data_IF_816792322278
#
_entry.id   IF_816792322278
#
_cell.length_a   1.000
_cell.length_b   1.000
_cell.length_c   1.000
_cell.angle_alpha   90.00
_cell.angle_beta   90.00
_cell.angle_gamma   90.00
#
_symmetry.space_group_name_H-M   'P 1'
#
loop_
_entity.id
_entity.type
_entity.pdbx_description
1 polymer ?
#
# COMPACT_ATOMS: atom_id res chain seq x y z
N UNK A 1 13.70 2.10 -29.37
CA UNK A 1 13.60 1.68 -27.71
C UNK A 1 12.52 1.55 -27.36
N UNK A 2 11.51 0.38 -27.37
CA UNK A 2 10.37 -0.16 -26.77
C UNK A 2 10.24 0.86 -25.29
N UNK A 3 9.62 1.91 -25.22
CA UNK A 3 9.19 2.00 -23.18
C UNK A 3 8.10 1.02 -23.52
N UNK A 4 8.20 -0.25 -23.36
CA UNK A 4 7.33 -1.23 -22.56
C UNK A 4 6.26 0.08 -21.58
N UNK A 5 5.44 0.16 -22.19
CA UNK A 5 4.30 0.88 -21.03
C UNK A 5 4.14 -0.30 -20.00
N UNK A 6 4.54 0.26 -18.95
CA UNK A 6 4.30 -0.30 -17.35
C UNK A 6 2.89 -0.90 -17.79
N UNK A 7 1.73 -1.67 -17.56
CA UNK A 7 0.20 -1.73 -17.99
C UNK A 7 0.03 -1.48 -16.21
N UNK A 8 0.05 -0.41 -15.53
CA UNK A 8 -0.70 0.01 -14.41
C UNK A 8 -2.12 -0.58 -14.28
N UNK A 9 -1.92 -1.71 -13.12
CA UNK A 9 -3.71 -1.65 -13.58
C UNK A 9 -3.95 -0.51 -12.74
N UNK A 10 -4.95 0.12 -13.42
CA UNK A 10 -5.92 1.30 -12.90
C UNK A 10 -6.47 0.85 -12.15
N UNK A 11 -7.12 1.02 -10.40
CA UNK A 11 -7.94 0.60 -9.61
C UNK A 11 -9.25 1.37 -10.15
N UNK A 12 -10.41 0.53 -10.22
CA UNK A 12 -11.85 1.11 -10.64
C UNK A 12 -11.84 2.15 -9.64
N UNK A 13 -12.63 3.08 -9.25
CA UNK A 13 -13.34 3.84 -8.12
C UNK A 13 -13.83 3.43 -7.49
N UNK A 14 -14.94 2.77 -8.03
CA UNK A 14 -15.72 1.80 -7.21
C UNK A 14 -15.24 0.92 -6.44
N UNK A 15 -14.15 -0.26 -7.04
CA UNK A 15 -13.43 -0.74 -5.62
C UNK A 15 -12.54 -0.20 -4.65
N UNK A 16 -11.82 0.87 -4.91
CA UNK A 16 -11.31 1.88 -4.11
C UNK A 16 -12.32 2.56 -3.06
N UNK A 17 -13.36 2.83 -3.76
CA UNK A 17 -14.78 3.33 -2.83
C UNK A 17 -14.83 2.34 -1.71
N UNK A 18 -15.12 0.98 -1.80
CA UNK A 18 -15.91 0.08 -1.31
C UNK A 18 -14.63 -0.56 -0.50
N UNK A 19 -13.42 -0.51 -0.99
CA UNK A 19 -11.64 -0.86 0.06
C UNK A 19 -11.61 0.57 1.12
N UNK A 20 -11.91 0.93 0.61
CA UNK A 20 -12.25 2.76 1.82
C UNK A 20 -13.09 1.97 3.03
N UNK A 21 -14.27 1.80 2.90
CA UNK A 21 -14.61 1.11 3.88
C UNK A 21 -14.51 0.27 4.74
N UNK A 22 -12.91 -0.13 4.66
CA UNK A 22 -12.37 -1.30 6.03
C UNK A 22 -11.52 -0.52 6.51
N UNK A 23 -11.39 0.91 6.18
CA UNK A 23 -10.22 2.20 7.28
C UNK A 23 -11.25 3.24 7.89
N UNK A 24 -10.93 3.37 9.24
CA UNK A 24 -11.33 4.11 10.08
C UNK A 24 -10.14 5.41 9.97
N UNK A 25 -10.88 6.74 9.25
CA UNK A 25 -9.81 7.67 8.66
C UNK A 25 -10.59 8.70 10.21
N UNK A 26 -9.78 9.31 10.97
CA UNK A 26 -9.93 10.74 11.64
C UNK A 26 -9.95 11.97 10.76
N UNK A 27 -10.63 12.64 11.54
CA UNK A 27 -10.79 14.31 11.22
C UNK A 27 -9.66 15.06 11.51
N UNK A 28 -8.60 15.35 10.10
CA UNK A 28 -7.25 15.96 10.07
C UNK A 28 -6.27 15.15 9.98
N UNK A 29 -6.40 14.04 10.09
CA UNK A 29 -5.49 12.54 9.44
C UNK A 29 -4.77 13.17 8.34
N UNK A 30 -3.59 13.00 8.19
CA UNK A 30 -2.64 13.55 6.77
C UNK A 30 -2.52 12.21 6.09
N UNK A 31 -3.23 11.96 4.90
CA UNK A 31 -3.34 10.85 3.88
C UNK A 31 -2.66 10.61 2.79
N UNK A 32 -1.73 10.16 2.71
CA UNK A 32 -1.49 10.07 1.03
C UNK A 32 -1.12 8.55 0.22
N UNK A 33 -0.98 9.31 -1.28
CA UNK A 33 -1.32 8.15 -2.21
C UNK A 33 0.06 8.27 -2.98
N UNK A 34 0.89 8.07 -2.81
CA UNK A 34 2.31 7.96 -3.69
C UNK A 34 2.42 7.09 -4.74
N UNK A 35 1.05 6.63 -5.55
CA UNK A 35 1.35 6.22 -6.56
C UNK A 35 -0.16 6.46 -6.97
N UNK A 36 -0.66 7.50 -7.21
CA UNK A 36 -2.06 8.03 -7.41
C UNK A 36 -2.91 7.78 -8.83
N UNK A 37 -1.87 7.44 -10.04
CA UNK A 37 -2.24 6.77 -11.39
C UNK A 37 -3.87 7.55 -11.29
N UNK A 38 -4.41 7.46 -11.93
CA UNK A 38 -5.57 8.16 -12.13
C UNK A 38 -6.42 8.41 -11.30
N UNK A 39 -6.06 8.09 -9.64
CA UNK A 39 -6.30 9.16 -8.37
C UNK A 39 -7.94 8.22 -7.95
N UNK A 40 -7.99 7.07 -8.42
CA UNK A 40 -9.39 6.32 -7.58
C UNK A 40 -9.72 6.33 -5.74
N UNK A 41 -8.15 5.90 -5.23
CA UNK A 41 -8.08 6.16 -3.64
C UNK A 41 -8.14 7.67 -3.30
N UNK A 42 -7.51 8.34 -3.99
CA UNK A 42 -7.28 9.82 -3.66
C UNK A 42 -8.80 10.65 -4.12
N UNK A 43 -9.66 10.14 -4.87
CA UNK A 43 -10.69 10.60 -5.01
C UNK A 43 -11.70 10.20 -3.81
N UNK A 44 -11.25 9.02 -3.30
CA UNK A 44 -12.10 8.16 -2.64
C UNK A 44 -12.21 8.63 -0.66
N UNK A 45 -10.62 9.46 -0.66
CA UNK A 45 -10.27 10.22 0.91
C UNK A 45 -11.32 10.99 1.50
N UNK A 46 -11.63 10.64 2.39
CA UNK A 46 -13.16 12.09 2.71
C UNK A 46 -12.47 13.17 2.47
N UNK A 47 -13.43 14.17 2.77
CA UNK A 47 -13.16 15.89 2.95
C UNK A 47 -12.23 16.62 4.06
N UNK A 48 -12.64 15.16 5.28
CA UNK A 48 -12.29 15.86 6.23
C UNK A 48 -10.15 15.64 7.00
N UNK A 49 -10.19 14.80 5.86
CA UNK A 49 -8.72 14.95 6.12
C UNK A 49 -7.83 15.67 5.30
N UNK A 50 -6.53 15.93 5.67
CA UNK A 50 -4.98 16.23 4.35
C UNK A 50 -4.70 15.66 3.70
N UNK A 51 -4.88 15.57 2.50
CA UNK A 51 -4.81 14.93 1.49
C UNK A 51 -3.32 15.62 0.45
N UNK A 52 -2.79 14.16 0.53
CA UNK A 52 -1.23 14.19 -0.72
C UNK A 52 -1.06 13.05 -1.32
N UNK A 53 -0.44 13.86 -2.42
CA UNK A 53 0.06 12.35 -3.75
C UNK A 53 1.19 12.29 -4.27
N UNK A 54 1.70 11.14 -4.94
CA UNK A 54 2.93 11.31 -5.53
C UNK A 54 2.36 10.32 -7.06
N UNK A 55 2.86 11.02 -7.96
CA UNK A 55 2.62 10.33 -9.25
C UNK A 55 3.72 10.51 -10.33
N UNK A 56 4.51 10.12 -10.88
CA UNK A 56 6.07 9.86 -11.62
C UNK A 56 5.60 10.22 -13.07
N UNK A 57 4.56 9.98 -13.70
CA UNK A 57 4.02 10.34 -14.85
C UNK A 57 3.70 12.12 -15.06
N UNK A 58 3.56 12.31 -13.26
CA UNK A 58 2.83 13.31 -13.20
C UNK A 58 4.26 14.30 -12.76
N UNK A 59 5.44 13.92 -12.70
CA UNK A 59 6.58 14.77 -12.06
C UNK A 59 6.89 14.35 -10.88
N UNK A 60 6.12 13.92 -10.46
CA UNK A 60 6.25 13.81 -8.45
C UNK A 60 6.78 12.61 -7.98
N UNK A 61 7.78 12.14 -7.62
CA UNK A 61 8.34 10.69 -7.38
C UNK A 61 7.50 10.40 -5.55
N UNK A 62 7.76 9.30 -5.01
CA UNK A 62 6.90 8.62 -3.89
C UNK A 62 8.37 9.02 -2.95
N UNK A 63 8.86 9.35 -3.62
CA UNK A 63 10.12 10.46 -2.62
C UNK A 63 9.94 11.82 -2.36
N UNK A 64 9.52 12.34 -2.97
CA UNK A 64 9.45 13.88 -3.13
C UNK A 64 7.93 14.28 -1.98
N UNK A 65 7.34 12.94 -1.66
CA UNK A 65 6.24 13.12 -0.29
C UNK A 65 7.15 13.70 0.80
N UNK A 66 6.78 14.54 1.62
CA UNK A 66 8.07 15.23 2.73
C UNK A 66 6.55 15.26 3.72
N UNK A 67 7.62 15.38 4.79
CA UNK A 67 6.98 15.29 6.30
C UNK A 67 5.82 14.61 6.95
N UNK A 68 5.37 14.81 7.74
CA UNK A 68 4.61 13.38 8.51
C UNK A 68 3.43 13.26 8.12
N UNK A 69 3.38 11.86 7.76
CA UNK A 69 1.83 11.40 7.59
C UNK A 69 1.26 10.38 8.30
N UNK A 70 0.01 10.31 8.50
CA UNK A 70 -0.99 9.35 9.67
C UNK A 70 -1.04 8.10 8.34
N UNK A 71 -1.49 7.91 7.32
CA UNK A 71 -1.65 7.07 6.76
C UNK A 71 -0.94 7.21 5.14
N UNK A 72 -0.81 5.75 4.62
CA UNK A 72 -0.48 5.67 3.28
C UNK A 72 -1.55 4.80 2.37
N UNK A 73 -2.49 4.97 1.32
CA UNK A 73 -3.07 4.04 1.04
C UNK A 73 -2.83 4.08 -0.58
N UNK A 74 -2.41 3.12 -0.93
CA UNK A 74 -2.55 3.19 -2.82
C UNK A 74 -2.38 1.54 -3.46
N UNK A 75 -2.22 1.61 -4.33
CA UNK A 75 -2.18 0.33 -5.48
C UNK A 75 -0.86 0.54 -6.31
N UNK A 76 0.03 -0.18 -5.07
CA UNK A 76 1.81 0.27 -5.27
C UNK A 76 1.82 -0.66 -6.45
N UNK A 77 2.48 -0.27 -7.75
CA UNK A 77 3.40 -0.98 -8.76
C UNK A 77 3.50 -2.20 -8.81
N UNK A 78 3.56 -3.21 -9.01
CA UNK A 78 4.06 -4.94 -8.78
C UNK A 78 5.53 -4.49 -8.56
N UNK A 79 6.46 -4.09 -9.64
CA UNK A 79 8.27 -3.83 -9.34
C UNK A 79 8.39 -2.42 -9.60
N UNK A 80 9.46 -1.91 -8.67
CA UNK A 80 10.16 -0.74 -9.05
C UNK A 80 11.47 -0.53 -9.56
N UNK A 81 12.03 0.39 -10.52
CA UNK A 81 13.23 0.58 -10.40
C UNK A 81 13.98 1.49 -9.43
N UNK A 82 15.05 0.50 -8.82
CA UNK A 82 16.01 1.04 -7.48
C UNK A 82 17.52 0.82 -7.82
N UNK A 83 17.56 2.64 -9.28
CA UNK A 83 18.88 2.59 -9.52
C UNK A 83 19.30 1.19 -10.61
N UNK A 84 19.92 0.09 -10.70
CA UNK A 84 20.45 -0.47 -11.28
C UNK A 84 19.72 -1.57 -11.27
N UNK A 85 18.79 -2.36 -10.20
CA UNK A 85 17.94 -3.19 -10.05
C UNK A 85 16.49 -3.04 -10.23
N UNK A 86 15.69 -4.50 -10.38
CA UNK A 86 14.32 -4.36 -10.41
C UNK A 86 14.21 -5.10 -9.32
N UNK A 87 12.92 -4.68 -8.17
CA UNK A 87 12.72 -5.29 -7.29
C UNK A 87 11.14 -5.37 -7.11
N UNK A 88 11.07 -6.56 -6.31
CA UNK A 88 9.42 -6.35 -5.96
C UNK A 88 9.14 -5.64 -5.28
N UNK A 89 8.09 -4.37 -5.34
CA UNK A 89 7.95 -2.81 -4.41
C UNK A 89 6.96 -3.65 -3.55
N UNK A 90 6.24 -4.53 -3.22
CA UNK A 90 5.45 -4.51 -1.90
C UNK A 90 6.44 -4.33 -0.61
N UNK A 91 7.18 -5.39 -0.47
CA UNK A 91 7.93 -5.48 0.23
C UNK A 91 8.87 -4.40 0.62
N UNK A 92 9.51 -4.01 -0.20
CA UNK A 92 10.35 -2.78 -0.58
C UNK A 92 9.47 -1.20 0.14
N UNK A 93 7.99 -1.29 -0.30
CA UNK A 93 7.48 -0.06 0.36
C UNK A 93 7.26 -0.26 1.45
N UNK A 94 6.83 -1.22 1.67
CA UNK A 94 6.36 -1.79 3.00
C UNK A 94 7.21 -1.35 4.26
N UNK A 95 8.73 -2.20 3.86
CA UNK A 95 9.62 -1.59 5.16
C UNK A 95 10.03 0.28 4.66
N UNK A 96 9.54 0.46 3.56
CA UNK A 96 10.10 2.26 3.31
C UNK A 96 8.64 2.81 4.48
N UNK A 97 7.65 2.27 4.33
CA UNK A 97 6.41 3.24 4.69
C UNK A 97 6.13 2.41 6.11
N UNK A 98 6.60 1.97 6.74
CA UNK A 98 6.73 1.41 8.28
C UNK A 98 7.46 2.19 9.11
N UNK A 99 8.91 3.57 8.09
CA UNK A 99 9.75 3.83 9.29
C UNK A 99 9.04 5.28 9.26
N UNK A 100 7.56 5.00 8.28
CA UNK A 100 7.37 6.83 8.28
C UNK A 100 5.59 7.02 8.63
N UNK A 101 4.98 6.44 8.16
CA UNK A 101 3.46 6.26 8.37
C UNK A 101 3.68 6.46 10.47
N UNK A 102 2.86 6.77 10.47
CA UNK A 102 2.38 6.98 12.07
C UNK A 102 1.00 6.20 12.44
N UNK A 103 0.28 6.02 11.76
CA UNK A 103 -1.33 4.99 12.08
C UNK A 103 -1.57 3.81 11.52
N UNK A 104 -1.62 4.06 9.95
CA UNK A 104 -1.81 3.01 9.11
C UNK A 104 -1.22 3.17 7.65
N UNK A 105 -1.19 1.48 6.75
CA UNK A 105 -0.93 1.47 5.62
C UNK A 105 -2.00 0.80 5.24
N UNK A 106 -1.75 0.80 3.77
CA UNK A 106 -2.83 0.17 3.33
C UNK A 106 -2.99 -0.45 1.89
N UNK A 107 -2.39 -1.31 1.41
CA UNK A 107 -1.59 -1.75 -0.18
C UNK A 107 -2.56 -2.50 -0.76
N UNK A 108 -3.50 -2.30 -1.70
CA UNK A 108 -3.40 -3.35 -2.88
C UNK A 108 -2.52 -3.85 -3.64
N UNK A 109 -2.50 -5.61 -3.72
CA UNK A 109 -1.40 -6.09 -4.00
C UNK A 109 -2.09 -7.78 -4.61
N UNK A 110 -1.36 -8.62 -5.41
CA UNK A 110 -1.89 -9.88 -5.88
C UNK A 110 -1.60 -11.07 -4.61
N UNK A 111 -1.87 -12.14 -5.19
CA UNK A 111 -1.54 -13.01 -4.04
C UNK A 111 0.21 -13.41 -3.81
N UNK A 112 0.76 -12.99 -4.64
CA UNK A 112 3.01 -12.69 -4.46
C UNK A 112 2.78 -12.22 -3.30
N UNK A 113 1.94 -10.92 -2.62
CA UNK A 113 2.62 -10.52 -1.71
C UNK A 113 2.71 -10.91 -0.15
N UNK A 114 1.52 -12.32 -0.76
CA UNK A 114 1.76 -12.92 0.53
C UNK A 114 3.15 -13.70 0.67
N UNK A 115 3.81 -14.29 -0.38
CA UNK A 115 5.01 -15.32 -0.35
C UNK A 115 6.22 -13.89 0.07
N UNK A 116 6.03 -12.92 0.22
CA UNK A 116 6.94 -11.16 -0.04
C UNK A 116 7.09 -11.57 1.78
N UNK A 117 5.75 -11.39 2.37
CA UNK A 117 5.75 -11.76 4.50
C UNK A 117 6.13 -12.88 5.00
N UNK A 118 7.61 -12.91 4.59
CA UNK A 118 8.56 -14.24 5.09
C UNK A 118 8.42 -13.97 6.61
N UNK A 119 8.63 -14.79 7.28
CA UNK A 119 8.58 -15.18 9.19
C UNK A 119 9.56 -13.83 9.67
N UNK A 120 11.10 -13.86 8.89
CA UNK A 120 12.01 -12.81 9.25
C UNK A 120 11.08 -11.50 8.70
N UNK A 121 10.38 -10.82 8.00
CA UNK A 121 9.92 -9.71 7.28
C UNK A 121 8.54 -9.36 8.16
N UNK A 122 8.10 -10.26 8.85
CA UNK A 122 6.80 -10.32 9.69
C UNK A 122 7.27 -10.05 11.24
N UNK A 123 8.31 -10.46 11.64
CA UNK A 123 9.72 -9.94 12.91
C UNK A 123 9.86 -8.61 12.37
N UNK A 124 10.55 -8.26 11.45
CA UNK A 124 10.68 -6.50 11.09
C UNK A 124 9.40 -5.89 11.56
N UNK A 125 7.98 -6.31 10.86
CA UNK A 125 6.87 -5.43 11.13
C UNK A 125 6.38 -5.27 12.77
N UNK A 126 6.45 -6.47 13.33
CA UNK A 126 6.21 -6.61 14.84
C UNK A 126 6.97 -5.84 15.55
N UNK A 127 8.47 -6.02 15.21
CA UNK A 127 9.82 -4.63 16.22
C UNK A 127 8.74 -3.16 15.97
N UNK A 128 8.79 -2.94 15.07
CA UNK A 128 8.29 -1.83 14.71
C UNK A 128 6.85 -1.38 14.95
N UNK A 129 6.61 -2.29 15.97
CA UNK A 129 4.76 -2.07 16.32
C UNK A 129 3.79 -2.23 15.12
N UNK A 130 3.99 -2.57 14.29
CA UNK A 130 2.95 -2.73 12.59
C UNK A 130 2.32 -4.28 12.65
N UNK A 131 0.83 -4.47 12.89
CA UNK A 131 0.25 -5.46 13.19
C UNK A 131 -0.01 -5.36 11.34
N UNK A 132 -0.43 -6.31 10.96
CA UNK A 132 -2.28 -6.62 9.94
C UNK A 132 -3.20 -6.88 10.48
N UNK A 133 -4.07 -6.01 10.22
CA UNK A 133 -5.14 -5.84 10.86
C UNK A 133 -6.12 -6.31 9.91
N UNK A 134 -5.97 -6.10 8.84
CA UNK A 134 -7.38 -6.63 7.67
C UNK A 134 -6.48 -7.45 6.21
N UNK A 135 -7.02 -8.34 5.81
CA UNK A 135 -6.74 -8.56 4.49
C UNK A 135 -8.29 -8.91 4.04
N UNK A 136 -8.35 -7.90 2.97
CA UNK A 136 -9.92 -8.06 2.20
C UNK A 136 -9.83 -8.58 0.72
N UNK A 137 -10.12 -9.24 0.57
CA UNK A 137 -9.91 -10.20 -0.58
C UNK A 137 -10.88 -9.30 -1.86
N UNK A 138 -10.39 -9.24 -2.88
CA UNK A 138 -11.37 -8.61 -3.98
C UNK A 138 -11.05 -8.92 -5.02
N UNK A 139 -12.27 -9.16 -6.22
CA UNK A 139 -11.87 -9.66 -7.40
C UNK A 139 -12.45 -8.66 -8.30
N UNK A 140 -11.50 -8.44 -9.19
CA UNK A 140 -11.65 -6.75 -10.09
C UNK A 140 -11.97 -7.48 -11.45
N UNK A 141 -12.70 -7.08 -12.47
CA UNK A 141 -13.50 -7.99 -13.64
C UNK A 141 -11.82 -8.17 -14.79
N UNK A 142 -11.51 -7.10 -14.62
CA UNK A 142 -10.61 -6.94 -15.63
C UNK A 142 -9.07 -7.03 -15.44
N UNK A 143 -9.02 -8.21 -14.28
CA UNK A 143 -8.05 -8.51 -13.60
C UNK A 143 -7.67 -9.74 -13.57
N UNK A 144 -6.82 -10.42 -14.09
CA UNK A 144 -6.65 -11.83 -13.69
C UNK A 144 -6.14 -12.07 -12.32
N UNK A 145 -6.62 -13.02 -11.50
CA UNK A 145 -6.20 -13.83 -10.26
C UNK A 145 -7.17 -13.02 -9.68
N UNK A 146 -6.57 -12.86 -7.88
CA UNK A 146 -7.10 -12.18 -6.94
C UNK A 146 -6.23 -11.52 -6.12
N UNK A 147 -7.13 -10.26 -5.93
CA UNK A 147 -6.28 -9.14 -5.33
C UNK A 147 -6.48 -8.91 -3.85
N UNK A 148 -5.80 -8.84 -3.19
CA UNK A 148 -5.53 -8.50 -1.85
C UNK A 148 -5.60 -6.88 -1.18
N UNK A 149 -6.45 -6.64 -0.40
CA UNK A 149 -6.10 -4.87 0.38
C UNK A 149 -5.39 -5.73 1.83
N UNK A 150 -4.40 -5.09 1.92
CA UNK A 150 -3.70 -5.57 3.31
C UNK A 150 -3.49 -4.12 3.99
N UNK A 151 -4.29 -3.96 4.83
CA UNK A 151 -4.00 -3.27 6.07
C UNK A 151 -3.69 -3.23 7.35
N UNK A 152 -2.40 -2.18 7.36
CA UNK A 152 -1.14 -2.41 8.84
C UNK A 152 -1.77 -0.93 9.23
N UNK A 153 -1.63 -1.52 10.81
CA UNK A 153 -2.05 -0.73 11.27
C UNK A 153 -0.94 -0.84 13.16
N UNK A 154 -0.31 0.35 13.62
CA UNK A 154 0.06 0.12 15.29
C UNK A 154 -1.12 -0.40 16.04
N UNK A 155 -1.82 0.01 16.21
CA UNK A 155 -2.64 -0.22 16.72
C UNK A 155 -4.23 -0.68 16.51
N UNK A 156 -5.20 -2.06 16.96
CA UNK A 156 -5.88 -2.90 17.21
C UNK A 156 -4.94 -4.35 17.37
N UNK A 157 -6.02 -5.52 16.46
CA UNK A 157 -5.57 -6.69 17.04
C UNK A 157 -5.28 -7.11 15.60
N UNK A 158 -3.90 -7.89 15.63
CA UNK A 158 -3.29 -8.25 14.60
C UNK A 158 -4.07 -9.81 13.54
N UNK A 159 -3.95 -9.65 12.87
CA UNK A 159 -5.11 -10.91 12.09
C UNK A 159 -4.05 -12.03 11.51
N UNK A 160 -3.05 -11.47 11.08
CA UNK A 160 -1.97 -12.62 10.67
C UNK A 160 -0.95 -13.03 11.71
N UNK A 161 -0.98 -14.44 12.37
CA UNK A 161 0.28 -14.72 12.99
C UNK A 161 1.70 -15.48 11.64
N UNK A 162 2.34 -16.10 12.02
CA UNK A 162 3.77 -16.63 11.54
C UNK A 162 4.36 -17.27 12.68
N UNK A 163 5.06 -18.46 11.84
CA UNK A 163 5.96 -19.07 12.87
C UNK A 163 7.17 -18.52 12.53
N UNK A 164 8.13 -18.13 13.70
CA UNK A 164 8.97 -17.51 14.02
C UNK A 164 10.39 -18.21 13.36
N UNK A 165 10.21 -19.60 13.12
CA UNK A 165 11.53 -20.31 12.99
C UNK A 165 11.33 -20.92 11.87
N UNK A 166 12.33 -21.32 10.50
CA UNK A 166 11.83 -22.06 9.33
C UNK A 166 12.26 -23.78 9.89
N UNK A 167 11.40 -24.44 9.29
CA UNK A 167 11.73 -26.14 9.75
C UNK A 167 11.80 -26.82 8.47
#
# INVERSE_FOLDING_TARGET
>A
MNNEVYHFHQTPKDCAKDLMAFITLLPGDKVVEPFKGEGAFYDAFPDYVEKDWAELEQGKNYTDISGDYDWVITNPPFRLETGTKRVNSFWFLLDYYTQRAKKGIAFLGNDTCFSTLTPRRQNILKERGWKITKVVVCSIKKWRGRYFFFVLQKEGMGFMDFLPTNY
#
